data_IF_611319820382
#
_entry.id   IF_611319820382
#
_cell.length_a   1.000
_cell.length_b   1.000
_cell.length_c   1.000
_cell.angle_alpha   90.00
_cell.angle_beta   90.00
_cell.angle_gamma   90.00
#
_symmetry.space_group_name_H-M   'P 1'
#
loop_
_entity.id
_entity.type
_entity.pdbx_description
1 polymer ?
#
# COMPACT_ATOMS: atom_id res chain seq x y z
N UNK A 1 2.24 18.15 9.56
CA UNK A 1 1.73 18.44 7.89
C UNK A 1 0.21 17.82 8.21
N UNK A 2 -0.70 18.16 7.25
CA UNK A 2 -1.89 17.29 7.03
C UNK A 2 -1.59 16.55 5.75
N UNK A 3 -1.99 15.44 5.45
CA UNK A 3 -1.98 15.00 4.22
C UNK A 3 -3.46 14.29 4.02
N UNK A 4 -4.05 14.67 2.77
CA UNK A 4 -5.61 14.36 2.90
C UNK A 4 -5.36 13.55 1.57
N UNK A 5 -6.03 12.25 1.58
CA UNK A 5 -5.78 11.21 0.44
C UNK A 5 -7.71 10.76 -0.16
N UNK A 6 -8.00 11.62 -1.14
CA UNK A 6 -8.88 12.15 -1.77
C UNK A 6 -8.94 12.02 -3.42
N UNK A 7 -10.40 11.56 -3.61
CA UNK A 7 -10.46 11.42 -5.32
C UNK A 7 -12.05 11.56 -5.25
N UNK A 8 -12.77 10.73 -6.01
CA UNK A 8 -14.76 10.62 -6.38
C UNK A 8 -15.63 11.11 -4.74
N UNK A 9 -14.75 11.33 -4.05
CA UNK A 9 -15.28 12.15 -3.09
C UNK A 9 -15.33 13.20 -3.01
N UNK A 10 -13.76 14.05 -3.03
CA UNK A 10 -13.89 15.11 -2.84
C UNK A 10 -13.05 15.60 -4.26
N UNK A 11 -13.20 16.50 -4.86
CA UNK A 11 -12.36 16.93 -6.21
C UNK A 11 -11.00 17.96 -5.62
N UNK A 12 -10.29 18.11 -6.35
CA UNK A 12 -8.67 18.94 -5.95
C UNK A 12 -9.18 20.14 -6.20
N UNK A 13 -10.49 20.44 -6.77
CA UNK A 13 -10.73 21.55 -6.65
C UNK A 13 -11.33 22.86 -5.68
N UNK A 14 -11.47 21.86 -4.40
CA UNK A 14 -12.56 21.98 -3.20
C UNK A 14 -11.72 22.93 -2.81
N UNK A 15 -12.62 24.35 -2.40
CA UNK A 15 -11.65 24.98 -1.82
C UNK A 15 -10.71 24.91 -0.56
N UNK A 16 -11.52 24.12 0.52
CA UNK A 16 -10.73 23.67 1.36
C UNK A 16 -9.37 23.23 1.40
N UNK A 17 -9.24 22.17 0.63
CA UNK A 17 -7.71 22.16 0.02
C UNK A 17 -6.34 22.77 -0.53
N UNK A 18 -6.77 24.11 -0.33
CA UNK A 18 -6.26 24.99 -1.08
C UNK A 18 -4.92 25.42 0.16
N UNK A 19 -5.53 25.00 1.29
CA UNK A 19 -5.30 25.47 2.46
C UNK A 19 -3.52 25.47 2.65
N UNK A 20 -2.39 25.80 2.55
CA UNK A 20 -1.13 25.35 2.89
C UNK A 20 -0.40 24.24 3.86
N UNK A 21 -1.39 24.08 4.65
CA UNK A 21 -1.11 23.35 6.30
C UNK A 21 -1.30 21.95 4.91
N UNK A 22 -2.32 21.94 3.79
CA UNK A 22 -2.77 20.48 3.23
C UNK A 22 -1.95 19.91 2.55
N UNK A 23 -1.12 19.00 2.11
CA UNK A 23 -0.81 18.30 1.15
C UNK A 23 -1.40 17.36 0.59
N UNK A 24 -2.62 17.38 -0.63
CA UNK A 24 -3.57 16.96 -1.35
C UNK A 24 -2.70 15.41 -1.83
N UNK A 25 -3.28 14.50 -1.90
CA UNK A 25 -2.56 13.03 -2.09
C UNK A 25 -4.15 12.49 -2.83
N UNK A 26 -3.51 11.86 -3.86
CA UNK A 26 -4.43 10.73 -4.80
C UNK A 26 -5.14 10.06 -3.91
N UNK A 27 -6.12 9.15 -4.60
CA UNK A 27 -7.05 7.81 -3.50
C UNK A 27 -5.51 7.03 -3.29
N UNK A 28 -5.76 6.60 -1.93
CA UNK A 28 -4.65 6.18 -1.60
C UNK A 28 -4.75 4.83 -1.64
N UNK A 29 -3.61 3.95 -1.90
CA UNK A 29 -3.17 2.84 -2.36
C UNK A 29 -2.00 2.17 -1.38
N UNK A 30 -2.08 0.57 -1.51
CA UNK A 30 -1.29 -0.23 -0.75
C UNK A 30 0.70 0.52 -0.91
N UNK A 31 1.11 0.72 0.24
CA UNK A 31 2.36 1.38 0.14
C UNK A 31 2.42 3.03 -0.17
N UNK A 32 1.61 3.73 -0.19
CA UNK A 32 1.19 5.42 0.60
C UNK A 32 1.43 5.73 1.49
N UNK A 33 0.75 4.61 2.59
CA UNK A 33 1.54 5.26 3.80
C UNK A 33 3.08 4.93 4.56
N UNK A 34 3.87 4.53 3.54
CA UNK A 34 5.46 4.39 4.18
C UNK A 34 6.35 5.19 3.06
N UNK A 35 5.19 6.52 2.69
CA UNK A 35 6.29 7.69 2.07
C UNK A 35 6.54 8.22 3.10
N UNK A 36 8.37 8.50 3.29
CA UNK A 36 8.93 9.16 3.93
C UNK A 36 8.60 10.44 4.43
N UNK A 37 7.49 11.06 3.56
CA UNK A 37 6.95 12.39 3.41
C UNK A 37 5.92 12.96 4.57
N UNK A 38 5.50 11.32 5.27
CA UNK A 38 4.76 11.46 6.34
C UNK A 38 5.22 11.01 7.58
N UNK A 39 5.60 11.79 8.75
CA UNK A 39 6.42 11.22 9.71
C UNK A 39 5.56 11.52 11.20
N UNK A 40 6.14 11.63 12.23
CA UNK A 40 5.90 11.72 13.41
C UNK A 40 5.08 12.94 13.92
N UNK A 41 4.42 13.08 14.04
CA UNK A 41 3.69 14.47 14.43
C UNK A 41 2.84 14.93 13.25
N UNK A 42 2.96 14.47 11.96
CA UNK A 42 1.69 14.89 11.16
C UNK A 42 0.67 14.26 11.27
N UNK A 43 -0.50 14.63 10.40
CA UNK A 43 -1.85 14.27 10.57
C UNK A 43 -2.44 13.48 8.51
N UNK A 44 -2.78 12.09 8.98
CA UNK A 44 -3.62 11.73 7.63
C UNK A 44 -5.32 11.91 7.68
N UNK A 45 -5.21 12.57 6.71
CA UNK A 45 -7.23 12.30 6.70
C UNK A 45 -6.92 11.27 5.72
N UNK A 46 -7.55 10.24 5.46
CA UNK A 46 -8.19 9.01 4.62
C UNK A 46 -9.43 9.35 4.19
N UNK A 47 -9.79 9.62 2.86
CA UNK A 47 -11.28 9.31 3.06
C UNK A 47 -10.89 8.28 1.47
N UNK A 48 -10.92 9.00 0.45
CA UNK A 48 -10.58 7.59 -0.95
C UNK A 48 -9.30 7.11 -0.78
N UNK A 49 -9.92 5.73 -1.53
CA UNK A 49 -8.52 4.52 -1.86
C UNK A 49 -8.96 4.38 -3.33
N UNK A 50 -7.83 3.24 -3.96
CA UNK A 50 -7.80 2.74 -4.60
C UNK A 50 -8.80 1.63 -4.72
N UNK A 51 -9.89 1.16 -6.15
CA UNK A 51 -10.58 0.08 -5.86
C UNK A 51 -10.02 -0.31 -7.45
N UNK A 52 -10.30 -1.61 -7.22
CA UNK A 52 -10.13 -3.20 -8.20
C UNK A 52 -8.72 -2.66 -8.93
N UNK A 53 -8.36 -1.59 -9.07
CA UNK A 53 -6.95 -1.53 -10.29
C UNK A 53 -5.63 -1.74 -9.57
N UNK A 54 -5.54 -1.30 -8.41
CA UNK A 54 -4.28 -1.81 -7.37
C UNK A 54 -4.65 -1.98 -5.73
N UNK A 55 -3.87 -2.86 -5.34
CA UNK A 55 -3.47 -3.12 -4.11
C UNK A 55 -4.52 -2.44 -3.50
N UNK A 56 -5.62 -2.52 -2.64
CA UNK A 56 -6.31 -1.34 -1.75
C UNK A 56 -5.23 -1.04 -0.41
N UNK A 57 -5.32 0.16 0.32
CA UNK A 57 -4.79 0.44 1.57
C UNK A 57 -4.98 -0.82 2.55
N UNK A 58 -4.21 -1.60 3.07
CA UNK A 58 -4.27 -2.57 3.83
C UNK A 58 -3.77 -2.01 5.64
N UNK A 59 -5.04 -2.17 6.37
CA UNK A 59 -4.92 -2.11 8.13
C UNK A 59 -3.73 -2.06 8.73
N UNK A 60 -2.82 -2.71 8.47
CA UNK A 60 -1.54 -2.87 9.13
C UNK A 60 -0.82 -1.52 8.68
N UNK A 61 -0.98 -1.19 7.94
CA UNK A 61 -0.50 0.21 7.45
C UNK A 61 -0.65 1.39 8.14
N UNK A 62 -2.17 1.51 8.08
CA UNK A 62 -2.32 2.04 8.94
C UNK A 62 -1.94 2.25 10.26
N UNK A 63 -2.23 1.14 10.98
CA UNK A 63 -1.75 0.84 12.42
C UNK A 63 -0.93 1.02 12.52
N UNK A 64 0.20 0.87 12.04
CA UNK A 64 1.79 0.86 11.41
C UNK A 64 2.37 3.03 11.15
N UNK A 65 1.06 3.57 10.48
CA UNK A 65 1.50 4.86 11.15
C UNK A 65 1.43 5.84 12.23
N UNK A 66 0.49 4.90 12.45
CA UNK A 66 -0.47 5.57 14.06
C UNK A 66 1.05 4.97 15.08
N UNK A 67 1.48 3.81 15.17
CA UNK A 67 2.37 3.30 15.98
C UNK A 67 3.86 4.40 15.96
N UNK A 68 4.10 4.75 14.74
CA UNK A 68 5.04 6.07 14.63
C UNK A 68 4.67 7.47 14.82
N UNK A 69 3.34 7.48 15.45
CA UNK A 69 3.16 8.69 16.12
C UNK A 69 2.11 9.59 15.06
N UNK A 70 1.77 9.02 13.98
CA UNK A 70 0.91 10.13 12.62
C UNK A 70 -0.53 9.80 13.52
N UNK A 71 -1.29 10.78 13.41
CA UNK A 71 -2.32 10.65 13.32
C UNK A 71 -3.47 10.42 12.76
N UNK A 72 -4.21 9.25 12.97
CA UNK A 72 -4.95 8.98 11.29
C UNK A 72 -6.82 9.48 11.45
N UNK A 73 -7.02 10.16 10.53
CA UNK A 73 -8.55 10.41 10.41
C UNK A 73 -9.29 9.70 9.44
N UNK A 74 -9.71 8.86 9.37
CA UNK A 74 -10.88 7.96 8.34
C UNK A 74 -12.64 9.00 8.16
N UNK A 75 -12.76 8.76 7.20
CA UNK A 75 -14.44 9.89 6.87
C UNK A 75 -15.08 9.30 5.44
N UNK A 76 -15.80 9.49 5.25
CA UNK A 76 -16.80 8.53 4.25
C UNK A 76 -15.89 7.48 3.70
N UNK A 77 -16.34 6.96 1.98
CA UNK A 77 -15.50 6.14 1.34
C UNK A 77 -15.22 5.09 2.04
N UNK A 78 -13.81 4.38 1.36
CA UNK A 78 -12.94 4.01 2.56
C UNK A 78 -12.68 4.07 3.40
N UNK A 79 -12.34 5.34 3.80
CA UNK A 79 -11.62 6.03 5.13
C UNK A 79 -12.89 5.76 6.09
N UNK A 80 -13.93 5.90 5.85
CA UNK A 80 -15.15 5.73 7.04
C UNK A 80 -15.27 4.29 7.69
N UNK A 81 -14.93 3.52 6.83
CA UNK A 81 -14.91 1.66 6.99
C UNK A 81 -13.73 1.44 7.10
N UNK A 82 -12.52 1.94 7.22
CA UNK A 82 -11.29 1.84 7.98
C UNK A 82 -10.99 2.08 9.45
N UNK A 83 -11.76 3.08 9.71
CA UNK A 83 -11.76 4.12 10.60
C UNK A 83 -12.71 3.10 11.64
N UNK A 84 -14.03 2.36 11.55
CA UNK A 84 -15.43 2.15 11.77
C UNK A 84 -14.12 0.22 12.24
N UNK A 85 -13.32 0.48 11.38
CA UNK A 85 -12.47 -1.16 11.64
C UNK A 85 -11.70 -1.15 12.36
N UNK A 86 -10.71 0.19 12.97
CA UNK A 86 -9.51 0.67 13.68
C UNK A 86 -9.87 1.46 14.62
N UNK A 87 -10.89 2.24 15.19
CA UNK A 87 -11.07 3.39 15.86
C UNK A 87 -10.58 3.10 17.53
N UNK A 88 -10.99 1.67 17.42
CA UNK A 88 -10.62 1.06 19.24
C UNK A 88 -9.13 0.80 19.04
N UNK A 89 -8.75 1.05 18.06
CA UNK A 89 -6.84 0.82 17.85
C UNK A 89 -6.11 2.22 17.89
N UNK A 90 -6.96 3.40 17.76
CA UNK A 90 -6.87 4.95 17.80
C UNK A 90 -6.72 5.60 16.20
N UNK A 91 -7.40 5.00 15.40
CA UNK A 91 -7.94 5.72 14.18
C UNK A 91 -9.17 6.73 15.07
N UNK A 92 -9.27 7.71 14.24
CA UNK A 92 -9.94 8.57 14.38
C UNK A 92 -11.28 8.77 13.59
N UNK A 93 -12.35 8.01 13.80
CA UNK A 93 -13.80 8.14 12.32
C UNK A 93 -14.48 9.41 12.65
N UNK A 94 -14.83 10.38 11.76
CA UNK A 94 -15.34 10.89 11.37
C UNK A 94 -16.65 11.22 10.65
N UNK A 95 -17.51 11.52 10.89
CA UNK A 95 -18.68 12.02 10.11
C UNK A 95 -19.96 10.85 10.49
N UNK A 96 -20.83 10.64 9.28
CA UNK A 96 -22.15 10.06 9.29
C UNK A 96 -22.08 8.41 9.06
N UNK A 97 -21.19 8.22 7.72
CA UNK A 97 -20.73 7.36 7.17
C UNK A 97 -19.83 6.48 8.31
N UNK A 98 -19.09 6.96 8.59
CA UNK A 98 -18.43 6.37 9.75
C UNK A 98 -19.07 5.80 10.99
N UNK A 99 -20.00 6.41 11.63
CA UNK A 99 -20.98 6.19 12.63
C UNK A 99 -21.90 5.43 12.05
N UNK A 100 -21.83 5.33 11.39
CA UNK A 100 -22.94 3.99 10.40
C UNK A 100 -22.45 2.78 10.25
N UNK A 101 -21.29 2.80 9.86
CA UNK A 101 -20.13 1.34 9.92
C UNK A 101 -20.01 1.22 11.18
N UNK A 102 -19.54 1.99 12.42
CA UNK A 102 -19.32 1.69 13.34
C UNK A 102 -20.23 0.74 14.15
N UNK A 103 -21.70 1.72 13.86
CA UNK A 103 -22.89 0.75 14.39
C UNK A 103 -23.53 -0.04 13.75
N UNK A 104 -22.93 -1.02 12.84
CA UNK A 104 -23.39 -1.78 12.05
C UNK A 104 -24.77 -1.41 10.98
N UNK A 105 -25.00 0.06 11.24
CA UNK A 105 -26.14 0.69 10.40
C UNK A 105 -26.09 0.16 8.95
N UNK A 106 -24.87 0.05 8.53
CA UNK A 106 -24.83 -0.13 7.01
C UNK A 106 -23.23 -1.43 7.53
N UNK A 107 -23.05 -1.98 5.96
CA UNK A 107 -21.92 -2.77 6.36
C UNK A 107 -21.22 -3.52 4.78
N UNK A 108 -22.01 -2.92 3.61
CA UNK A 108 -21.88 -3.40 2.05
C UNK A 108 -20.53 -2.43 1.82
N UNK A 109 -19.31 -2.72 1.00
CA UNK A 109 -18.78 -2.02 0.20
C UNK A 109 -19.59 -1.49 -0.83
N UNK A 110 -20.27 -1.80 -1.28
CA UNK A 110 -21.28 -0.87 -2.21
C UNK A 110 -22.20 0.27 -1.73
N UNK A 111 -22.05 0.06 -0.61
CA UNK A 111 -22.44 1.61 0.55
C UNK A 111 -22.02 3.22 -0.39
N UNK A 112 -20.52 2.51 -0.19
CA UNK A 112 -19.89 3.96 -0.12
C UNK A 112 -19.04 3.50 -1.69
N UNK A 113 -18.94 2.58 -2.43
CA UNK A 113 -18.96 2.18 -3.66
C UNK A 113 -19.02 3.12 -4.95
N UNK A 114 -18.38 3.18 -5.84
CA UNK A 114 -18.45 4.24 -7.04
C UNK A 114 -18.05 4.22 -8.20
N UNK A 115 -18.52 4.59 -9.39
CA UNK A 115 -17.73 4.39 -10.94
C UNK A 115 -16.68 5.14 -10.96
N UNK A 116 -15.65 4.98 -11.36
CA UNK A 116 -14.60 6.02 -12.04
C UNK A 116 -14.98 5.42 -13.41
N UNK A 117 -13.92 7.06 -13.62
CA UNK A 117 -13.67 6.84 -15.49
C UNK A 117 -12.17 6.17 -15.24
N UNK A 118 -11.73 5.21 -16.58
CA UNK A 118 -10.69 4.59 -16.82
C UNK A 118 -9.48 5.36 -17.08
N UNK A 119 -9.42 6.43 -17.15
CA UNK A 119 -8.16 7.58 -17.33
C UNK A 119 -7.90 7.92 -16.08
N UNK A 120 -8.65 7.67 -14.44
CA UNK A 120 -7.64 8.19 -13.62
C UNK A 120 -8.73 9.52 -12.78
N UNK A 121 -9.92 9.94 -14.02
CA UNK A 121 -10.29 10.94 -13.33
C UNK A 121 -11.31 10.92 -11.86
N UNK A 122 -10.98 12.38 -11.41
CA UNK A 122 -11.37 12.39 -9.59
C UNK A 122 -12.65 12.14 -9.86
N UNK A 123 -13.24 12.52 -10.78
CA UNK A 123 -14.81 12.76 -10.59
C UNK A 123 -16.00 10.93 -10.53
N UNK A 124 -16.47 11.06 -9.51
CA UNK A 124 -17.78 10.35 -9.47
C UNK A 124 -18.51 9.84 -10.54
N UNK A 125 -18.46 8.78 -11.31
CA UNK A 125 -19.73 8.57 -12.63
C UNK A 125 -20.90 8.29 -11.98
N UNK A 126 -21.30 7.37 -10.45
CA UNK A 126 -22.54 7.03 -10.13
C UNK A 126 -22.45 7.48 -8.72
N UNK A 127 -23.91 7.09 -8.36
CA UNK A 127 -24.48 7.05 -7.07
C UNK A 127 -23.77 6.41 -5.72
N UNK A 128 -23.54 6.51 -4.95
CA UNK A 128 -23.02 5.41 -3.72
C UNK A 128 -24.60 5.29 -2.92
N UNK A 129 -24.59 4.68 -2.21
CA UNK A 129 -25.93 4.05 -1.67
C UNK A 129 -26.24 5.56 -0.21
N UNK A 130 -24.94 5.57 0.33
CA UNK A 130 -25.20 6.09 1.47
C UNK A 130 -25.56 7.80 0.79
N UNK A 131 -25.15 8.31 -0.15
CA UNK A 131 -25.65 9.53 -0.50
C UNK A 131 -27.32 9.36 -1.05
N UNK A 132 -28.18 7.80 -1.35
CA UNK A 132 -29.17 8.14 -1.60
C UNK A 132 -29.86 7.98 -0.43
N UNK A 133 -29.28 7.22 0.48
CA UNK A 133 -30.16 6.80 1.67
C UNK A 133 -30.39 8.34 2.49
N UNK A 134 -29.22 9.34 2.72
CA UNK A 134 -29.04 10.78 2.52
C UNK A 134 -30.12 11.46 2.13
N UNK A 135 -30.59 10.78 1.06
CA UNK A 135 -31.63 12.28 0.30
C UNK A 135 -32.09 11.69 0.50
N UNK A 136 -32.79 10.54 0.44
CA UNK A 136 -34.54 9.87 1.12
C UNK A 136 -34.69 10.38 2.38
N UNK A 137 -33.79 10.77 2.95
CA UNK A 137 -34.27 11.00 4.65
C UNK A 137 -34.18 12.45 4.62
N UNK A 138 -33.67 13.42 3.32
CA UNK A 138 -33.89 14.73 2.95
C UNK A 138 -35.42 14.63 2.22
N UNK A 139 -35.83 14.03 1.50
CA UNK A 139 -37.03 13.91 1.24
C UNK A 139 -37.76 13.53 2.03
N UNK A 140 -38.14 12.79 2.99
CA UNK A 140 -38.91 12.28 4.26
C UNK A 140 -39.51 13.46 5.10
N UNK A 141 -38.17 14.33 5.57
CA UNK A 141 -38.07 15.47 6.18
C UNK A 141 -38.99 16.63 5.30
N UNK A 142 -38.68 16.49 3.67
CA UNK A 142 -39.56 17.55 3.24
C UNK A 142 -41.07 17.12 3.08
N UNK A 143 -41.40 16.00 3.32
CA UNK A 143 -42.39 15.63 2.97
C UNK A 143 -43.00 15.14 1.61
N UNK A 144 -41.49 14.81 0.73
CA UNK A 144 -42.16 13.83 -0.22
C UNK A 144 -42.07 12.88 -0.19
N UNK A 145 -41.95 11.65 0.39
CA UNK A 145 -42.07 10.33 0.87
C UNK A 145 -42.25 10.04 2.44
N UNK A 146 -42.82 8.84 2.65
CA UNK A 146 -43.12 8.47 3.92
C UNK A 146 -41.98 7.59 4.30
N UNK A 147 -42.02 6.80 5.16
CA UNK A 147 -40.96 6.31 5.61
C UNK A 147 -40.92 4.62 4.65
N UNK A 148 -42.34 4.26 4.51
CA UNK A 148 -42.69 2.78 3.62
C UNK A 148 -42.30 3.27 1.85
N UNK A 149 -42.64 4.11 1.60
CA UNK A 149 -42.20 4.81 0.23
C UNK A 149 -41.19 5.34 0.13
N UNK A 150 -40.11 5.35 1.07
CA UNK A 150 -38.23 5.97 1.15
C UNK A 150 -38.01 4.52 1.41
N UNK A 151 -38.45 3.74 2.20
CA UNK A 151 -37.84 2.33 1.99
C UNK A 151 -37.47 1.47 0.81
N UNK A 152 -38.91 1.09 0.49
CA UNK A 152 -38.80 0.36 -0.77
C UNK A 152 -38.04 1.32 -1.69
N UNK A 153 -37.89 2.37 -1.92
CA UNK A 153 -37.35 2.82 -2.95
C UNK A 153 -35.72 2.38 -3.08
N UNK A 154 -35.14 2.87 -1.69
CA UNK A 154 -34.04 2.34 -1.10
C UNK A 154 -33.37 1.03 -2.11
N UNK A 155 -34.02 -0.14 -1.53
CA UNK A 155 -34.46 -1.15 -2.37
C UNK A 155 -33.97 -1.00 -3.44
N UNK A 156 -35.03 -0.73 -4.06
CA UNK A 156 -35.19 -0.70 -6.00
C UNK A 156 -33.40 -0.05 -6.42
N UNK A 157 -33.28 0.86 -5.49
CA UNK A 157 -31.67 1.58 -6.11
C UNK A 157 -30.66 0.87 -5.27
N UNK A 158 -30.56 -0.31 -4.24
CA UNK A 158 -29.65 -0.92 -4.19
C UNK A 158 -29.59 -2.17 -5.12
N UNK A 159 -31.01 -2.66 -5.41
CA UNK A 159 -30.71 -3.65 -6.64
C UNK A 159 -30.10 -3.20 -8.08
N UNK A 160 -29.64 -1.95 -8.34
CA UNK A 160 -28.72 -1.23 -9.55
C UNK A 160 -27.16 -1.52 -9.01
N UNK A 161 -26.37 -2.19 -9.96
CA UNK A 161 -25.36 -2.63 -9.63
C UNK A 161 -24.11 -1.38 -9.72
N UNK A 162 -23.72 -1.09 -8.43
CA UNK A 162 -23.11 0.24 -8.37
C UNK A 162 -22.30 1.27 -9.28
N UNK A 163 -21.53 0.34 -10.72
CA UNK A 163 -20.71 1.02 -11.69
C UNK A 163 -22.25 1.64 -12.87
N UNK A 164 -23.56 1.04 -12.64
CA UNK A 164 -24.58 1.59 -12.91
C UNK A 164 -25.24 2.56 -12.15
N UNK A 165 -25.08 2.78 -11.10
CA UNK A 165 -25.81 3.91 -10.42
C UNK A 165 -25.91 5.03 -10.80
N UNK A 166 -25.89 5.28 -12.18
CA UNK A 166 -25.90 6.89 -12.81
C UNK A 166 -26.60 7.83 -12.47
N UNK A 167 -26.89 9.31 -12.62
CA UNK A 167 -28.14 9.99 -12.25
C UNK A 167 -29.26 9.33 -13.21
N UNK A 168 -28.80 8.59 -14.50
CA UNK A 168 -29.70 8.18 -15.29
C UNK A 168 -31.04 6.94 -15.21
N UNK A 169 -30.00 6.55 -14.30
CA UNK A 169 -30.31 5.39 -13.63
C UNK A 169 -31.36 5.62 -12.19
N UNK A 170 -30.63 6.13 -11.45
CA UNK A 170 -31.26 6.63 -10.32
C UNK A 170 -32.92 6.98 -10.76
N UNK A 171 -33.29 8.11 -12.28
CA UNK A 171 -34.56 8.51 -12.50
C UNK A 171 -35.27 7.65 -12.71
N UNK A 172 -34.67 6.43 -13.82
CA UNK A 172 -35.57 5.58 -14.05
C UNK A 172 -35.85 4.22 -13.34
N UNK A 173 -35.45 4.14 -12.04
CA UNK A 173 -35.81 3.65 -10.86
C UNK A 173 -36.75 4.27 -10.38
N UNK A 174 -36.85 5.72 -9.96
CA UNK A 174 -37.92 6.69 -9.38
C UNK A 174 -39.29 6.23 -10.46
N UNK A 175 -39.39 6.57 -12.08
CA UNK A 175 -40.59 6.28 -12.32
C UNK A 175 -40.94 5.12 -12.43
N UNK A 176 -39.93 3.96 -12.63
CA UNK A 176 -40.46 2.64 -12.50
C UNK A 176 -41.26 2.56 -11.14
N UNK A 177 -40.90 2.87 -9.66
CA UNK A 177 -41.21 2.74 -8.39
C UNK A 177 -42.50 3.91 -8.44
N UNK A 178 -42.99 4.46 -9.38
CA UNK A 178 -44.07 5.32 -9.17
C UNK A 178 -43.94 7.12 -8.42
N UNK A 179 -42.49 6.98 -8.43
CA UNK A 179 -41.65 8.24 -7.13
C UNK A 179 -41.56 9.06 -8.60
N UNK A 180 -42.25 9.54 -9.36
CA UNK A 180 -42.30 11.05 -10.02
C UNK A 180 -42.00 12.21 -8.82
N UNK A 181 -42.75 12.54 -8.08
CA UNK A 181 -42.50 13.32 -7.75
C UNK A 181 -41.45 13.92 -6.84
N UNK A 182 -40.47 12.09 -6.04
CA UNK A 182 -39.79 12.87 -5.78
C UNK A 182 -38.28 12.85 -7.00
N UNK A 183 -38.42 12.07 -7.76
CA UNK A 183 -37.70 12.75 -8.81
C UNK A 183 -37.56 14.03 -9.37
N UNK A 184 -38.75 14.56 -9.30
CA UNK A 184 -38.70 15.80 -9.73
C UNK A 184 -38.17 16.60 -8.60
N UNK A 185 -38.65 16.62 -7.41
CA UNK A 185 -37.69 17.47 -6.23
C UNK A 185 -36.66 17.23 -6.38
N UNK A 186 -35.91 15.91 -6.16
CA UNK A 186 -34.47 15.67 -6.58
C UNK A 186 -33.80 16.19 -7.73
N UNK A 187 -34.76 16.58 -8.66
CA UNK A 187 -34.02 17.09 -9.80
C UNK A 187 -33.65 18.74 -9.31
N UNK A 188 -34.79 19.25 -8.96
CA UNK A 188 -35.03 20.85 -8.72
C UNK A 188 -33.83 21.31 -7.28
N UNK A 189 -33.89 20.14 -6.41
CA UNK A 189 -32.60 20.62 -5.38
C UNK A 189 -31.19 20.67 -6.05
N UNK A 190 -30.98 19.60 -7.05
CA UNK A 190 -29.95 19.58 -7.61
C UNK A 190 -29.21 20.80 -8.65
N UNK A 191 -30.44 21.00 -9.59
CA UNK A 191 -29.96 22.51 -10.10
C UNK A 191 -30.09 23.88 -9.09
N UNK A 192 -31.00 23.81 -8.06
CA UNK A 192 -30.27 24.69 -7.41
C UNK A 192 -28.51 24.77 -6.51
N UNK A 193 -28.36 23.60 -5.95
CA UNK A 193 -27.11 23.11 -5.31
C UNK A 193 -27.08 21.77 -6.18
N UNK A 194 -25.51 21.65 -6.93
CA UNK A 194 -24.82 20.57 -7.43
C UNK A 194 -24.53 19.38 -6.34
N UNK A 195 -23.86 19.91 -4.79
CA UNK A 195 -23.39 19.25 -3.79
C UNK A 195 -25.01 18.65 -2.85
N UNK A 196 -26.10 18.94 -3.70
CA UNK A 196 -26.85 18.47 -2.66
C UNK A 196 -27.14 16.88 -2.75
N UNK A 197 -27.17 16.66 -1.44
CA UNK A 197 -27.66 15.01 -1.25
C UNK A 197 -25.63 14.27 -0.97
N UNK A 198 -24.76 14.91 -1.05
CA UNK A 198 -23.41 14.42 -1.28
C UNK A 198 -22.82 14.41 0.30
N UNK A 199 -23.62 13.31 1.09
CA UNK A 199 -23.12 12.85 2.18
C UNK A 199 -21.59 12.87 2.01
N UNK A 200 -21.27 12.10 1.34
CA UNK A 200 -19.91 11.17 1.17
C UNK A 200 -18.80 12.92 1.15
N UNK A 201 -19.32 13.86 0.10
CA UNK A 201 -18.09 15.07 0.51
C UNK A 201 -18.78 15.71 1.79
N UNK A 202 -19.89 15.84 2.36
CA UNK A 202 -19.95 16.95 3.92
C UNK A 202 -19.27 16.09 4.56
N UNK A 203 -19.38 14.28 4.68
CA UNK A 203 -17.99 14.12 5.87
C UNK A 203 -16.37 14.07 5.75
N UNK A 204 -16.06 13.99 4.49
CA UNK A 204 -15.30 14.17 4.21
C UNK A 204 -14.62 15.73 4.42
N UNK A 205 -15.54 16.96 4.19
CA UNK A 205 -15.29 18.29 4.63
C UNK A 205 -14.96 18.88 5.71
N UNK A 206 -15.73 17.75 6.90
CA UNK A 206 -15.73 17.41 8.91
C UNK A 206 -15.09 16.73 8.98
N UNK A 207 -14.06 16.00 8.12
CA UNK A 207 -12.98 15.15 8.61
C UNK A 207 -11.28 16.37 8.21
N UNK A 208 -11.59 16.82 6.87
CA UNK A 208 -10.33 17.80 6.72
C UNK A 208 -10.57 19.14 7.44
N UNK A 209 -11.70 19.72 8.17
CA UNK A 209 -11.99 20.46 8.91
C UNK A 209 -10.87 20.07 10.39
N UNK A 210 -11.91 18.85 11.07
CA UNK A 210 -10.90 18.22 12.27
C UNK A 210 -9.58 18.51 12.18
N UNK A 211 -9.01 17.89 11.24
CA UNK A 211 -7.32 18.35 11.15
C UNK A 211 -6.73 19.03 11.03
N UNK A 212 -7.35 20.42 10.21
CA UNK A 212 -7.29 21.64 10.59
C UNK A 212 -7.00 22.27 11.63
N UNK A 213 -8.46 22.09 12.54
CA UNK A 213 -8.55 22.54 14.20
C UNK A 213 -7.77 21.73 15.18
N UNK A 214 -7.02 21.27 14.81
CA UNK A 214 -6.24 20.07 15.44
C UNK A 214 -6.90 18.61 16.00
N UNK A 215 -5.83 17.54 15.75
CA UNK A 215 -6.65 16.35 16.50
C UNK A 215 -5.56 15.92 18.02
N UNK A 216 -5.91 15.05 18.50
CA UNK A 216 -5.01 14.25 19.53
C UNK A 216 -3.77 13.49 19.30
N UNK A 217 -2.53 13.86 19.89
CA UNK A 217 -1.87 12.50 19.39
C UNK A 217 -2.47 10.99 19.17
N UNK A 218 -2.08 10.42 18.30
CA UNK A 218 -2.61 8.86 18.44
C UNK A 218 -1.97 8.18 19.49
N UNK A 219 -3.31 7.31 20.30
CA UNK A 219 -2.73 6.60 21.63
C UNK A 219 -1.99 5.38 20.85
N UNK A 220 -1.01 5.07 20.81
CA UNK A 220 -0.28 3.81 20.30
C UNK A 220 -0.79 2.47 21.00
N UNK A 221 -1.66 1.31 19.98
CA UNK A 221 -2.13 0.14 20.12
C UNK A 221 -1.44 -0.75 20.65
N UNK A 222 -1.76 -1.12 21.66
CA UNK A 222 -1.00 -2.48 22.31
C UNK A 222 -1.12 -3.58 21.14
N UNK A 223 -0.96 -3.33 19.75
CA UNK A 223 -0.78 -4.41 19.13
C UNK A 223 0.73 -4.61 18.35
N UNK A 224 1.01 -5.81 18.32
CA UNK A 224 2.06 -5.98 17.39
C UNK A 224 1.42 -6.08 15.61
N UNK A 225 2.05 -4.82 15.46
CA UNK A 225 2.34 -4.39 13.93
C UNK A 225 3.61 -5.47 13.31
N UNK A 226 4.53 -5.45 13.78
CA UNK A 226 5.80 -5.71 13.35
C UNK A 226 5.14 -7.75 12.63
N UNK A 227 5.44 -7.88 11.33
CA UNK A 227 4.83 -8.97 11.22
C UNK A 227 6.13 -9.17 9.65
N UNK A 228 5.77 -10.63 9.17
CA UNK A 228 6.26 -10.71 8.01
C UNK A 228 5.95 -9.87 6.74
N UNK A 229 4.90 -9.78 6.44
CA UNK A 229 4.02 -8.92 5.68
C UNK A 229 4.57 -7.57 5.79
N UNK A 230 4.09 -7.02 6.97
CA UNK A 230 4.62 -5.56 7.28
C UNK A 230 5.98 -5.50 7.02
N UNK A 231 7.13 -5.98 7.38
CA UNK A 231 8.57 -5.93 6.95
C UNK A 231 8.90 -5.63 5.37
N UNK A 232 8.33 -6.56 4.94
CA UNK A 232 8.36 -6.99 3.46
C UNK A 232 7.90 -5.53 2.75
N UNK A 233 6.64 -5.12 3.04
CA UNK A 233 6.06 -4.02 2.43
C UNK A 233 7.31 -2.67 2.92
N UNK A 234 6.96 -2.50 4.05
CA UNK A 234 8.11 -1.30 4.60
C UNK A 234 9.63 -1.13 3.95
N UNK A 235 9.89 -2.48 3.77
CA UNK A 235 11.52 -2.90 2.82
C UNK A 235 11.43 -2.30 1.79
N UNK A 236 10.30 -2.42 0.55
CA UNK A 236 10.08 -2.32 -0.31
C UNK A 236 9.81 -0.89 -0.92
N UNK A 237 9.78 -0.24 0.28
CA UNK A 237 9.16 1.42 0.52
C UNK A 237 10.33 2.19 1.06
N UNK A 238 11.36 1.18 1.01
CA UNK A 238 13.14 2.07 1.76
C UNK A 238 13.23 2.85 0.39
N UNK A 239 14.22 3.77 0.27
CA UNK A 239 14.04 4.05 -0.80
C UNK A 239 15.70 5.03 -0.50
N UNK A 240 16.92 4.68 -1.03
CA UNK A 240 17.97 5.57 -0.63
C UNK A 240 18.92 6.51 -2.06
N UNK A 241 19.05 7.59 -1.63
CA UNK A 241 19.25 8.26 -2.79
C UNK A 241 21.48 8.26 -2.93
N UNK A 242 21.33 7.82 -4.19
CA UNK A 242 23.14 7.19 -4.34
C UNK A 242 23.62 7.85 -5.55
N UNK A 243 24.55 8.55 -5.67
CA UNK A 243 25.01 8.87 -7.07
C UNK A 243 24.25 9.50 -7.62
N UNK A 244 23.10 10.16 -7.01
CA UNK A 244 22.28 11.12 -7.79
C UNK A 244 20.67 10.51 -8.23
N UNK A 245 20.98 8.89 -7.91
CA UNK A 245 19.43 8.13 -8.15
C UNK A 245 18.99 7.44 -6.86
N UNK A 246 17.44 7.46 -6.80
CA UNK A 246 16.75 6.84 -5.57
C UNK A 246 16.50 5.73 -6.44
N UNK A 247 17.48 4.60 -5.48
CA UNK A 247 17.04 3.44 -5.58
C UNK A 247 16.39 2.80 -4.16
N UNK A 248 15.60 1.42 -4.83
CA UNK A 248 15.29 0.82 -3.82
C UNK A 248 16.22 -0.26 -3.18
N UNK A 249 15.81 -0.07 -1.51
CA UNK A 249 16.98 -0.86 -1.26
C UNK A 249 17.27 -2.04 -0.86
N UNK A 250 15.84 -2.89 -1.36
CA UNK A 250 15.61 -4.27 -1.59
C UNK A 250 16.42 -4.95 -3.19
N UNK A 251 16.27 -3.77 -4.00
CA UNK A 251 16.94 -4.25 -5.37
C UNK A 251 18.72 -4.40 -5.09
N UNK A 252 19.17 -3.15 -4.13
CA UNK A 252 20.36 -2.99 -4.26
C UNK A 252 20.89 -4.34 -3.08
N UNK A 253 20.14 -5.05 -2.29
CA UNK A 253 20.47 -5.73 -1.59
C UNK A 253 20.57 -7.07 -2.19
N UNK A 254 18.98 -7.24 -3.12
CA UNK A 254 19.14 -8.35 -4.67
C UNK A 254 20.19 -8.45 -5.01
N UNK A 255 20.84 -7.08 -5.51
CA UNK A 255 21.74 -7.35 -6.33
C UNK A 255 22.99 -7.82 -6.32
N UNK A 256 23.68 -6.90 -4.57
CA UNK A 256 24.19 -7.83 -3.85
C UNK A 256 24.63 -9.11 -3.35
N UNK A 257 23.01 -9.53 -3.31
CA UNK A 257 23.03 -10.99 -2.90
C UNK A 257 23.24 -11.92 -4.57
N UNK A 258 23.04 -11.12 -5.23
CA UNK A 258 23.43 -12.29 -6.57
C UNK A 258 24.51 -12.01 -7.90
N UNK A 259 25.30 -10.36 -7.39
CA UNK A 259 26.28 -10.50 -7.93
C UNK A 259 27.70 -10.32 -7.34
N UNK A 260 27.35 -10.35 -6.11
CA UNK A 260 28.93 -9.58 -5.23
C UNK A 260 29.25 -11.21 -4.61
N UNK A 261 30.58 -11.53 -5.43
CA UNK A 261 31.13 -12.95 -4.46
C UNK A 261 31.44 -13.47 -3.24
N UNK A 262 31.66 -12.07 -2.49
CA UNK A 262 31.48 -11.91 -1.14
C UNK A 262 30.52 -12.01 -0.22
N UNK A 263 29.31 -11.91 -0.61
CA UNK A 263 28.35 -11.96 -0.31
C UNK A 263 27.90 -12.67 1.35
N UNK A 264 28.54 -14.26 0.82
CA UNK A 264 28.24 -14.88 2.17
C UNK A 264 28.83 -14.40 3.08
N UNK A 265 30.06 -13.85 2.89
CA UNK A 265 30.62 -13.24 4.42
C UNK A 265 29.83 -12.31 5.08
N UNK A 266 29.45 -11.18 4.39
CA UNK A 266 28.33 -10.28 4.71
C UNK A 266 27.45 -10.45 5.46
N UNK A 267 26.72 -11.90 4.32
CA UNK A 267 24.79 -12.64 5.08
C UNK A 267 25.56 -13.55 6.83
N UNK A 268 26.88 -14.24 6.60
CA UNK A 268 27.64 -14.50 8.12
C UNK A 268 27.74 -13.55 8.87
N UNK A 269 28.30 -12.20 8.82
CA UNK A 269 28.50 -11.11 9.80
C UNK A 269 26.95 -11.00 10.25
N UNK A 270 26.34 -10.57 9.18
CA UNK A 270 24.28 -10.52 9.89
C UNK A 270 24.15 -11.00 10.62
N UNK A 271 24.17 -12.61 10.32
CA UNK A 271 23.96 -13.52 11.13
C UNK A 271 24.40 -13.23 12.45
N UNK A 272 25.47 -13.05 12.76
CA UNK A 272 26.49 -13.18 14.03
C UNK A 272 26.25 -12.17 14.31
N UNK A 273 25.92 -10.71 14.16
CA UNK A 273 25.57 -9.96 14.43
C UNK A 273 24.03 -10.16 15.78
N UNK A 274 23.07 -10.45 14.92
CA UNK A 274 21.59 -10.96 15.31
C UNK A 274 22.03 -11.92 16.40
N UNK A 275 22.80 -12.75 16.07
CA UNK A 275 23.19 -14.07 17.03
C UNK A 275 23.61 -13.28 18.64
N UNK A 276 24.59 -11.94 18.63
CA UNK A 276 25.28 -11.35 19.46
C UNK A 276 23.93 -10.13 19.75
N UNK A 277 23.07 -9.67 19.18
CA UNK A 277 22.09 -8.83 19.89
C UNK A 277 21.19 -9.04 19.35
N UNK A 278 20.15 -10.23 20.17
CA UNK A 278 19.15 -10.88 19.98
C UNK A 278 18.04 -9.74 20.16
N UNK A 279 17.00 -9.46 19.20
CA UNK A 279 15.94 -8.50 19.14
C UNK A 279 14.60 -8.42 20.43
N UNK A 280 14.61 -9.74 21.21
CA UNK A 280 14.27 -10.19 22.67
C UNK A 280 14.24 -10.06 23.71
N UNK A 281 15.80 -9.57 23.76
CA UNK A 281 16.65 -8.75 25.10
C UNK A 281 17.03 -10.23 25.92
N UNK A 282 17.61 -11.29 25.00
CA UNK A 282 17.88 -12.60 25.35
C UNK A 282 19.25 -12.27 25.84
N UNK A 283 20.19 -13.29 26.09
CA UNK A 283 21.86 -13.01 26.45
C UNK A 283 22.42 -13.44 24.79
N UNK A 284 23.06 -12.66 24.18
CA UNK A 284 23.62 -12.61 22.53
C UNK A 284 24.33 -14.17 23.25
N UNK A 285 25.19 -14.46 21.99
CA UNK A 285 25.96 -15.34 21.53
C UNK A 285 26.47 -15.41 20.22
N UNK A 286 27.92 -16.64 19.95
CA UNK A 286 28.09 -16.02 18.94
C UNK A 286 27.46 -17.66 18.10
N UNK A 287 27.11 -17.02 16.72
CA UNK A 287 26.31 -17.86 15.84
C UNK A 287 26.90 -19.22 16.31
N UNK A 288 28.18 -19.51 15.87
CA UNK A 288 29.08 -20.95 15.99
C UNK A 288 28.12 -21.34 17.67
N UNK A 289 28.03 -20.42 18.58
CA UNK A 289 26.97 -21.26 19.34
C UNK A 289 26.25 -21.40 19.56
N UNK A 290 25.07 -20.60 18.74
CA UNK A 290 23.83 -20.75 18.83
C UNK A 290 23.30 -22.14 17.91
N UNK A 291 24.17 -21.95 16.19
CA UNK A 291 24.16 -22.96 15.93
C UNK A 291 24.37 -24.47 16.96
N UNK A 292 25.49 -24.50 17.32
CA UNK A 292 25.86 -25.73 18.51
C UNK A 292 24.43 -26.32 18.91
N UNK A 293 24.09 -24.82 19.87
CA UNK A 293 22.79 -25.25 20.70
C UNK A 293 21.10 -25.71 20.09
N UNK A 294 21.15 -25.42 18.53
CA UNK A 294 19.70 -25.36 18.18
C UNK A 294 20.17 -26.39 16.91
N UNK A 295 21.03 -27.06 16.55
CA UNK A 295 21.19 -28.01 15.62
C UNK A 295 22.41 -28.97 15.74
N UNK A 296 23.17 -29.07 17.11
CA UNK A 296 24.58 -30.20 17.28
C UNK A 296 25.65 -28.81 16.13
N UNK A 297 25.38 -28.60 15.76
CA UNK A 297 26.93 -27.76 14.76
C UNK A 297 27.10 -28.30 13.82
N UNK A 298 26.01 -29.16 13.11
CA UNK A 298 25.86 -29.59 11.71
C UNK A 298 26.04 -29.55 10.17
N UNK A 299 25.25 -28.44 10.72
CA UNK A 299 24.37 -27.16 9.27
C UNK A 299 25.08 -26.11 9.57
N UNK A 300 25.54 -25.38 8.87
CA UNK A 300 26.21 -23.82 8.91
C UNK A 300 25.20 -22.90 9.43
N UNK A 301 25.14 -21.70 9.83
CA UNK A 301 24.45 -20.88 10.22
C UNK A 301 23.21 -20.32 9.33
N UNK A 302 24.08 -20.10 7.75
CA UNK A 302 22.92 -19.52 6.95
C UNK A 302 21.67 -20.88 6.67
N UNK A 303 22.26 -22.38 6.85
CA UNK A 303 21.39 -23.21 6.80
C UNK A 303 20.21 -23.45 7.41
N UNK A 304 20.69 -22.83 9.18
CA UNK A 304 19.78 -23.10 9.75
C UNK A 304 18.74 -21.88 10.49
N UNK A 305 19.00 -20.73 9.98
CA UNK A 305 18.42 -19.19 10.20
C UNK A 305 18.76 -18.29 9.40
N UNK A 306 17.59 -18.51 9.26
CA UNK A 306 16.78 -16.90 7.99
C UNK A 306 15.86 -16.05 8.48
N UNK A 307 16.36 -15.02 9.29
CA UNK A 307 15.53 -14.22 9.96
C UNK A 307 15.27 -13.03 8.50
N UNK A 308 14.39 -12.52 8.65
CA UNK A 308 13.55 -11.55 8.21
C UNK A 308 14.61 -10.33 8.38
N UNK A 309 15.15 -9.74 6.56
CA UNK A 309 16.33 -8.25 6.90
C UNK A 309 15.10 -7.36 7.26
N UNK A 310 15.18 -6.49 8.37
CA UNK A 310 14.89 -5.01 7.80
C UNK A 310 15.43 -4.05 7.65
N UNK A 311 14.95 -3.63 6.51
CA UNK A 311 15.89 -2.71 5.68
C UNK A 311 15.67 -0.85 5.94
N UNK A 312 14.92 -0.89 6.83
CA UNK A 312 14.27 -0.16 7.97
C UNK A 312 15.74 0.56 8.73
N UNK A 313 16.29 -0.19 8.91
CA UNK A 313 17.43 -0.29 9.85
C UNK A 313 18.74 0.44 9.53
N UNK A 314 19.57 1.22 9.73
CA UNK A 314 20.47 1.79 8.55
C UNK A 314 22.18 1.02 8.64
N UNK A 315 21.78 0.27 9.96
CA UNK A 315 23.17 -0.14 10.72
C UNK A 315 22.63 -1.99 9.64
N UNK A 316 21.39 -2.48 9.59
CA UNK A 316 21.30 -3.56 8.77
C UNK A 316 21.95 -3.21 7.47
N UNK A 317 21.81 -2.26 6.64
CA UNK A 317 21.79 -1.71 5.20
C UNK A 317 22.99 -1.32 5.25
N UNK A 318 24.23 -0.86 6.42
CA UNK A 318 25.28 -0.28 6.43
C UNK A 318 25.96 -2.41 6.59
N UNK A 319 25.63 -3.00 6.82
CA UNK A 319 26.56 -4.02 6.87
C UNK A 319 26.10 -4.99 5.43
N UNK A 320 24.99 -5.12 5.22
CA UNK A 320 24.59 -5.57 3.81
C UNK A 320 24.87 -4.97 2.33
N UNK A 321 25.18 -3.86 2.60
CA UNK A 321 25.29 -3.04 1.19
C UNK A 321 26.95 -2.25 1.49
N UNK A 322 27.65 -3.20 2.23
CA UNK A 322 29.30 -2.70 2.72
C UNK A 322 29.76 -2.35 1.53
N UNK A 323 29.88 -3.42 0.75
CA UNK A 323 30.85 -3.46 -0.55
C UNK A 323 30.45 -2.90 -1.65
N UNK A 324 29.50 -2.19 -1.48
CA UNK A 324 28.52 -1.46 -2.77
C UNK A 324 29.15 -0.95 -3.11
N UNK A 325 29.38 -0.85 -4.47
CA UNK A 325 29.86 0.17 -5.03
C UNK A 325 29.16 0.93 -6.41
N UNK A 326 29.68 2.47 -6.27
CA UNK A 326 29.16 3.17 -7.15
C UNK A 326 28.53 2.07 -8.67
N UNK A 327 29.35 1.82 -9.45
CA UNK A 327 29.15 0.44 -10.69
C UNK A 327 27.64 -0.39 -10.06
N UNK A 328 27.85 -1.31 -9.11
CA UNK A 328 27.03 -1.92 -8.49
C UNK A 328 25.25 -0.99 -8.90
N UNK A 329 25.31 0.28 -7.89
CA UNK A 329 24.12 0.85 -7.74
C UNK A 329 23.93 1.55 -9.35
N UNK A 330 24.91 1.61 -10.11
CA UNK A 330 24.36 2.09 -11.69
C UNK A 330 24.00 1.25 -12.73
N UNK A 331 24.43 -0.06 -12.15
CA UNK A 331 23.93 -1.39 -12.87
C UNK A 331 22.64 -1.66 -12.53
N UNK A 332 21.65 -1.19 -10.59
CA UNK A 332 20.92 -1.47 -10.41
C UNK A 332 19.40 -0.72 -11.01
N UNK A 333 20.35 0.80 -11.26
CA UNK A 333 19.69 1.87 -11.94
C UNK A 333 19.08 1.31 -13.24
N UNK A 334 20.14 0.81 -14.31
CA UNK A 334 20.36 0.59 -15.73
C UNK A 334 19.04 -1.17 -15.72
N UNK A 335 19.18 -1.77 -14.54
CA UNK A 335 18.66 -2.88 -14.69
C UNK A 335 17.14 -3.24 -14.39
N UNK A 336 16.57 -1.94 -13.65
CA UNK A 336 15.05 -1.52 -13.47
C UNK A 336 14.44 -0.77 -14.67
N UNK A 337 15.43 0.02 -15.49
CA UNK A 337 15.11 1.06 -16.25
C UNK A 337 14.73 -0.62 -17.75
N UNK A 338 15.70 -1.18 -18.13
CA UNK A 338 15.75 -2.50 -18.90
C UNK A 338 14.07 -3.10 -18.77
N UNK A 339 13.98 -3.41 -17.16
CA UNK A 339 12.89 -4.26 -17.02
C UNK A 339 11.46 -3.13 -17.24
N UNK A 340 11.40 -1.72 -16.90
CA UNK A 340 10.41 -1.03 -17.04
C UNK A 340 9.93 -0.97 -18.16
N UNK A 341 11.12 -1.04 -19.61
CA UNK A 341 11.03 -0.87 -21.12
C UNK A 341 10.23 -1.82 -22.09
N UNK A 342 10.49 -3.50 -21.24
CA UNK A 342 9.50 -4.88 -21.32
C UNK A 342 7.88 -4.52 -21.00
N UNK A 343 7.33 -3.46 -20.24
CA UNK A 343 6.27 -3.27 -19.33
C UNK A 343 5.50 -4.49 -19.09
N UNK A 344 6.13 -5.24 -18.48
CA UNK A 344 5.59 -6.90 -17.92
C UNK A 344 6.38 -6.80 -16.44
N UNK A 345 5.31 -7.23 -15.54
CA UNK A 345 6.13 -7.53 -13.77
C UNK A 345 7.14 -8.33 -14.03
N UNK A 346 8.52 -8.27 -13.19
CA UNK A 346 9.08 -9.11 -12.79
C UNK A 346 9.29 -10.66 -12.78
N UNK A 347 7.53 -10.89 -12.35
CA UNK A 347 7.33 -12.57 -12.13
C UNK A 347 6.79 -12.88 -13.63
N UNK A 348 6.96 -12.36 -14.80
CA UNK A 348 6.56 -13.24 -16.08
C UNK A 348 7.85 -13.52 -16.62
N UNK A 349 9.07 -13.14 -15.98
CA UNK A 349 10.49 -13.52 -16.59
C UNK A 349 10.53 -15.27 -15.83
N UNK A 350 10.95 -16.09 -16.82
CA UNK A 350 10.86 -17.33 -16.49
C UNK A 350 11.90 -18.28 -15.91
N UNK A 351 11.27 -18.52 -15.21
CA UNK A 351 12.01 -19.19 -13.91
C UNK A 351 13.12 -20.23 -14.13
N UNK A 352 13.30 -21.13 -15.18
CA UNK A 352 14.38 -21.49 -15.87
C UNK A 352 15.58 -20.96 -16.89
N UNK A 353 14.86 -19.80 -16.71
CA UNK A 353 16.07 -19.03 -17.38
C UNK A 353 17.45 -18.16 -16.40
N UNK A 354 16.27 -17.63 -15.33
CA UNK A 354 16.53 -17.16 -14.40
C UNK A 354 17.79 -18.17 -13.32
N UNK A 355 17.31 -19.28 -13.05
CA UNK A 355 18.17 -20.54 -12.35
C UNK A 355 18.88 -20.63 -13.34
N UNK A 356 19.05 -20.93 -15.01
CA UNK A 356 20.39 -20.85 -15.48
C UNK A 356 21.54 -19.58 -15.25
N UNK A 357 21.15 -18.30 -15.21
CA UNK A 357 22.01 -17.47 -14.61
C UNK A 357 22.66 -17.47 -13.75
N UNK A 358 21.98 -17.53 -12.71
CA UNK A 358 22.54 -17.98 -11.26
C UNK A 358 23.60 -18.74 -10.87
N UNK A 359 23.38 -19.76 -12.01
CA UNK A 359 24.25 -21.20 -11.82
C UNK A 359 25.49 -20.82 -12.22
N UNK A 360 25.37 -20.02 -13.31
CA UNK A 360 26.76 -19.37 -14.30
C UNK A 360 26.93 -18.16 -13.62
N UNK A 361 26.36 -17.43 -12.78
CA UNK A 361 26.72 -16.21 -12.21
C UNK A 361 27.85 -16.99 -10.90
N UNK A 362 27.08 -17.68 -10.13
CA UNK A 362 27.65 -18.46 -8.81
C UNK A 362 28.27 -19.07 -8.74
N UNK A 363 28.47 -19.97 -10.25
CA UNK A 363 29.67 -20.75 -10.60
C UNK A 363 29.88 -22.58 -9.90
N UNK A 364 28.60 -22.33 -9.68
CA UNK A 364 27.84 -23.67 -8.83
C UNK A 364 27.10 -24.80 -9.75
N UNK A 365 27.59 -25.81 -9.08
CA UNK A 365 27.03 -27.12 -9.98
C UNK A 365 24.94 -27.03 -9.20
N UNK A 366 24.29 -28.03 -9.93
CA UNK A 366 22.76 -27.60 -9.34
C UNK A 366 22.49 -28.41 -7.80
N UNK A 367 23.29 -29.48 -7.61
CA UNK A 367 23.62 -29.99 -6.44
C UNK A 367 24.05 -29.23 -5.29
N UNK A 368 24.54 -27.88 -5.80
CA UNK A 368 24.94 -26.83 -4.41
C UNK A 368 24.02 -25.73 -4.25
N UNK A 369 23.34 -25.60 -5.26
CA UNK A 369 22.61 -24.47 -5.43
C UNK A 369 21.33 -23.40 -4.52
N UNK A 370 20.62 -24.42 -3.60
CA UNK A 370 20.11 -24.12 -2.49
C UNK A 370 21.02 -24.16 -1.37
N UNK A 371 22.27 -24.82 -1.40
CA UNK A 371 23.60 -24.11 -0.35
C UNK A 371 23.98 -22.80 -0.29
N UNK A 372 24.35 -22.36 -2.21
CA UNK A 372 24.88 -21.27 -2.16
C UNK A 372 23.44 -19.91 -1.95
N UNK A 373 22.65 -20.17 -2.25
CA UNK A 373 21.22 -19.29 -2.40
C UNK A 373 21.34 -19.26 -0.59
N UNK A 374 21.14 -20.04 0.25
CA UNK A 374 21.15 -19.84 1.37
C UNK A 374 22.17 -19.31 1.87
N UNK A 375 23.41 -19.42 1.88
CA UNK A 375 24.67 -18.77 1.87
C UNK A 375 24.54 -17.03 1.71
N UNK A 376 24.27 -16.82 0.67
CA UNK A 376 23.96 -15.57 0.13
C UNK A 376 22.44 -14.77 0.82
N UNK A 377 22.24 -15.34 1.69
CA UNK A 377 20.82 -14.81 2.47
C UNK A 377 19.43 -14.96 1.62
N UNK A 378 19.69 -15.36 0.89
CA UNK A 378 18.10 -16.47 -0.10
C UNK A 378 17.86 -17.57 0.47
N UNK A 379 16.51 -17.58 1.07
CA UNK A 379 16.37 -18.65 1.91
C UNK A 379 16.49 -20.53 1.14
N UNK A 380 16.23 -20.58 -0.34
CA UNK A 380 16.81 -21.33 -1.05
C UNK A 380 17.03 -21.46 -2.12
N UNK A 381 17.28 -22.01 -3.56
CA UNK A 381 17.34 -21.44 -4.55
C UNK A 381 15.83 -21.42 -5.51
N UNK A 382 14.99 -21.31 -4.80
CA UNK A 382 13.40 -20.97 -5.27
C UNK A 382 13.22 -19.60 -4.95
N UNK A 383 13.70 -19.40 -3.81
CA UNK A 383 13.18 -18.04 -3.10
C UNK A 383 14.82 -17.34 -3.85
N UNK A 384 15.98 -17.43 -4.19
CA UNK A 384 16.90 -17.16 -5.23
C UNK A 384 16.29 -16.42 -6.23
N UNK A 385 15.67 -17.85 -7.25
CA UNK A 385 15.46 -17.48 -8.37
C UNK A 385 14.11 -16.89 -8.38
N UNK A 386 13.47 -16.41 -7.16
CA UNK A 386 12.29 -15.41 -7.45
C UNK A 386 12.73 -13.83 -6.86
N UNK A 387 14.03 -13.62 -6.06
CA UNK A 387 14.77 -12.41 -5.96
C UNK A 387 14.69 -12.00 -7.21
N UNK A 388 15.86 -13.03 -8.15
CA UNK A 388 16.50 -12.48 -9.08
C UNK A 388 16.02 -12.20 -10.04
N UNK A 389 14.92 -12.47 -10.63
CA UNK A 389 13.65 -12.41 -11.56
C UNK A 389 13.98 -10.57 -11.98
N UNK A 390 13.72 -9.89 -11.19
CA UNK A 390 13.87 -8.60 -11.79
C UNK A 390 15.59 -8.09 -11.94
N UNK A 391 16.51 -8.57 -11.79
CA UNK A 391 17.94 -8.14 -12.46
C UNK A 391 18.22 -9.21 -13.73
N UNK A 392 17.21 -10.11 -14.02
CA UNK A 392 17.53 -11.19 -15.21
C UNK A 392 17.44 -10.55 -17.00
N UNK A 393 17.12 -9.56 -17.26
CA UNK A 393 16.38 -8.75 -17.77
C UNK A 393 17.80 -7.67 -17.96
N UNK A 394 17.92 -7.11 -17.14
CA UNK A 394 18.88 -5.96 -17.22
C UNK A 394 20.57 -6.55 -17.60
N UNK A 395 21.02 -7.55 -16.67
CA UNK A 395 21.59 -8.70 -16.80
C UNK A 395 21.88 -8.73 -18.10
N UNK A 396 21.23 -9.49 -18.65
CA UNK A 396 21.34 -10.28 -19.76
C UNK A 396 21.88 -8.91 -21.13
N UNK A 397 20.47 -8.01 -21.36
CA UNK A 397 20.84 -7.04 -21.71
C UNK A 397 22.62 -6.57 -22.00
N UNK A 398 22.97 -6.08 -20.31
CA UNK A 398 24.38 -5.98 -20.37
C UNK A 398 25.24 -6.91 -20.74
N UNK A 399 25.53 -8.42 -20.38
CA UNK A 399 26.03 -9.18 -21.29
C UNK A 399 26.42 -8.80 -23.00
N UNK A 400 24.65 -8.98 -23.27
CA UNK A 400 24.72 -9.09 -24.62
C UNK A 400 25.62 -7.56 -25.53
N UNK A 401 25.57 -6.43 -25.10
CA UNK A 401 26.22 -5.47 -25.21
C UNK A 401 27.54 -5.49 -25.09
N UNK A 402 27.97 -5.86 -23.55
CA UNK A 402 30.21 -7.05 -23.81
C UNK A 402 30.52 -7.26 -25.36
N UNK A 403 30.02 -8.20 -25.35
CA UNK A 403 29.78 -9.43 -26.37
C UNK A 403 29.71 -8.86 -28.01
N UNK A 404 28.84 -7.82 -28.07
CA UNK A 404 29.18 -6.41 -29.27
C UNK A 404 30.35 -5.72 -29.60
N UNK A 405 30.62 -4.99 -28.30
CA UNK A 405 31.39 -4.01 -28.22
C UNK A 405 33.18 -4.86 -28.36
N UNK A 406 32.96 -6.08 -27.29
CA UNK A 406 34.37 -6.71 -27.83
C UNK A 406 34.55 -7.71 -29.38
N UNK A 407 33.62 -7.71 -30.08
CA UNK A 407 33.12 -8.20 -31.12
C UNK A 407 33.78 -7.22 -32.36
N UNK A 408 33.72 -5.72 -32.06
CA UNK A 408 33.97 -4.83 -32.59
C UNK A 408 35.80 -3.92 -32.46
N UNK A 409 36.10 -4.28 -31.36
CA UNK A 409 37.48 -4.07 -30.75
C UNK A 409 38.38 -4.92 -31.63
#
# INVERSE_FOLDING_TARGET
MIHVFVGPTLSRSEPLLARPELRVRPPARHGDLFDPDIDEGDTVVLVDGVFHQSPALRHKEIVAAMDRGVAVIGAASIGALRAAELDTLGMLGIGTIYTAYAHGVIEGDDEVAVGQAPDGGWEALTWPLVNLRHVLVLAQQAGILDGARAAGLLEALRAVYYPHRTWAAVRAVCERSGEKAFARWLTEQRAADQHFGDLKRLDALAAVQAALDGVPAPIPADVRTETVYYQRWSNAAVRDQADGVHLAADDRLVYQQIFDPLFHERWYAFLEHLSRHPAGGGPGMSLAERVARAGGGRLPGDRLFHPVVDLREEHTRALLLASESAADRRAVARYAAVLAQFGAPASAVREDVTRRVLLDVWRCPETEFDAEASARGLVNGAGAVHAAKRMVPGYLHEARNQLEQGAMA
#
